data_IF_838289165757
#
_entry.id   IF_838289165757
#
_cell.length_a   1.000
_cell.length_b   1.000
_cell.length_c   1.000
_cell.angle_alpha   90.00
_cell.angle_beta   90.00
_cell.angle_gamma   90.00
#
_symmetry.space_group_name_H-M   'P 1'
#
loop_
_entity.id
_entity.type
_entity.pdbx_description
1 polymer ?
#
# COMPACT_ATOMS: atom_id res chain seq x y z
N UNK A 1 10.66 2.01 8.41
CA UNK A 1 10.86 3.71 8.88
C UNK A 1 9.50 4.17 9.10
N UNK A 2 8.18 3.96 9.10
CA UNK A 2 7.17 4.60 8.96
C UNK A 2 7.25 5.04 10.80
N UNK A 3 7.12 4.05 11.43
CA UNK A 3 7.16 4.85 13.23
C UNK A 3 8.10 6.22 12.91
N UNK A 4 8.96 5.83 12.82
CA UNK A 4 10.25 7.25 12.65
C UNK A 4 9.94 8.53 12.26
N UNK A 5 9.09 8.15 10.77
CA UNK A 5 8.65 9.55 10.51
C UNK A 5 7.07 9.80 11.18
N UNK A 6 6.49 8.99 12.14
CA UNK A 6 5.28 9.49 12.50
C UNK A 6 5.12 9.81 14.01
N UNK A 7 5.99 9.72 14.42
CA UNK A 7 6.16 9.90 15.98
C UNK A 7 6.24 11.13 16.54
N UNK A 8 6.10 12.54 16.06
CA UNK A 8 5.97 13.61 16.35
C UNK A 8 5.08 14.02 15.40
N UNK A 9 4.12 13.04 14.23
CA UNK A 9 2.67 13.52 14.22
C UNK A 9 1.67 14.29 14.53
N UNK A 10 0.84 14.89 14.45
CA UNK A 10 -0.48 15.24 15.00
C UNK A 10 -1.45 15.01 14.26
N UNK A 11 -1.12 14.04 13.42
CA UNK A 11 -2.54 13.69 12.30
C UNK A 11 -1.40 13.00 10.61
N UNK A 12 -1.93 11.65 10.04
CA UNK A 12 -1.44 11.36 9.05
C UNK A 12 -2.54 11.77 8.08
N UNK A 13 -2.13 12.01 6.72
CA UNK A 13 -3.17 11.83 5.81
C UNK A 13 -2.23 10.76 4.43
N UNK A 14 -3.02 10.10 4.58
CA UNK A 14 -3.33 8.90 3.47
C UNK A 14 -3.58 9.26 1.84
N UNK A 15 -1.89 9.60 0.98
CA UNK A 15 -2.21 10.11 -0.17
C UNK A 15 -1.47 9.30 -1.11
N UNK A 16 -1.49 7.21 -0.81
CA UNK A 16 -1.46 6.54 -1.24
C UNK A 16 -1.87 5.50 -2.32
N UNK A 17 -1.70 4.83 -3.28
CA UNK A 17 -2.27 3.79 -4.26
C UNK A 17 -2.21 2.72 -3.81
N UNK A 18 -1.99 2.19 -2.92
CA UNK A 18 -2.00 0.81 -2.67
C UNK A 18 -2.51 0.23 -1.13
N UNK A 19 -2.99 -1.04 -1.29
CA UNK A 19 -3.27 -1.43 -0.35
C UNK A 19 -2.27 -1.85 1.38
N UNK A 20 -1.12 -2.14 0.84
CA UNK A 20 -0.18 -2.64 1.46
C UNK A 20 0.13 -1.19 2.29
N UNK A 21 0.77 -0.05 1.83
CA UNK A 21 1.11 1.29 2.50
C UNK A 21 -0.09 1.60 3.29
N UNK A 22 -1.71 1.43 3.35
CA UNK A 22 -2.57 1.79 3.65
C UNK A 22 -2.53 1.09 5.05
N UNK A 23 -2.50 -0.27 5.29
CA UNK A 23 -1.97 -1.00 6.29
C UNK A 23 -1.34 -1.06 7.33
N UNK A 24 0.13 -0.15 6.46
CA UNK A 24 1.28 0.23 7.17
C UNK A 24 1.40 1.14 7.79
N UNK A 25 0.05 2.44 7.16
CA UNK A 25 -0.46 3.71 8.03
C UNK A 25 -1.58 2.92 9.10
N UNK A 26 -1.65 2.44 9.00
CA UNK A 26 -3.11 1.90 9.75
C UNK A 26 -2.53 1.92 11.07
N UNK A 27 -1.75 0.79 10.63
CA UNK A 27 -0.61 0.04 12.14
C UNK A 27 0.45 0.98 12.81
N UNK A 28 0.87 1.58 12.15
CA UNK A 28 1.91 2.83 13.12
C UNK A 28 0.77 3.83 13.80
N UNK A 29 -0.61 4.53 12.86
CA UNK A 29 -1.50 5.25 13.64
C UNK A 29 -1.97 4.77 15.20
N UNK A 30 -2.49 3.39 14.49
CA UNK A 30 -3.24 2.80 16.20
C UNK A 30 -2.27 2.96 17.01
N UNK A 31 -0.90 1.97 16.33
CA UNK A 31 0.10 1.89 17.67
C UNK A 31 0.73 3.14 18.58
N UNK A 32 0.75 4.24 17.87
CA UNK A 32 0.93 5.61 18.37
C UNK A 32 -0.09 6.35 18.91
N UNK A 33 -0.96 6.21 18.56
CA UNK A 33 -2.36 6.39 18.77
C UNK A 33 -2.83 7.87 18.14
N UNK A 34 -2.11 8.05 17.09
CA UNK A 34 -2.03 9.49 16.08
C UNK A 34 -3.34 9.04 15.13
N UNK A 35 -4.75 9.64 14.64
CA UNK A 35 -5.45 10.13 14.03
C UNK A 35 -4.83 9.91 12.80
N UNK A 36 -5.52 9.65 11.62
CA UNK A 36 -5.38 9.36 10.22
C UNK A 36 -6.77 9.88 9.73
N UNK A 37 -6.59 10.21 7.90
CA UNK A 37 -7.88 10.28 7.29
C UNK A 37 -7.31 9.23 6.01
N UNK A 38 -7.72 8.39 6.14
CA UNK A 38 -7.76 7.02 5.10
C UNK A 38 -8.18 8.18 3.89
N UNK A 39 -8.35 7.66 2.39
CA UNK A 39 -8.49 8.11 1.35
C UNK A 39 -8.02 7.29 -0.02
N UNK A 40 -9.05 7.38 -0.71
CA UNK A 40 -9.02 6.11 -2.20
C UNK A 40 -9.61 6.93 -3.15
N UNK A 41 -8.90 6.63 -4.56
CA UNK A 41 -9.98 7.22 -5.71
C UNK A 41 -9.34 5.98 -6.37
N UNK A 42 -10.82 5.45 -7.31
CA UNK A 42 -10.65 4.75 -8.08
C UNK A 42 -11.54 5.24 -9.44
N UNK A 43 -11.47 5.02 -10.71
CA UNK A 43 -11.89 5.51 -11.92
C UNK A 43 -12.95 6.57 -11.40
N UNK A 44 -14.09 6.83 -11.24
CA UNK A 44 -15.19 7.41 -11.06
C UNK A 44 -15.73 6.99 -9.49
N UNK A 45 -14.80 6.69 -8.22
CA UNK A 45 -15.40 6.17 -7.17
C UNK A 45 -14.57 6.74 -6.66
N UNK A 46 -14.84 7.52 -5.10
CA UNK A 46 -14.23 7.62 -4.01
C UNK A 46 -14.40 7.39 -2.50
N UNK A 47 -13.54 7.41 -1.46
CA UNK A 47 -13.66 6.95 -0.40
C UNK A 47 -12.91 7.73 0.60
N UNK A 48 -13.64 8.27 2.07
CA UNK A 48 -12.79 8.83 2.71
C UNK A 48 -13.18 8.65 4.04
N UNK A 49 -12.30 8.41 4.98
CA UNK A 49 -13.24 7.75 6.36
C UNK A 49 -11.71 8.20 7.48
N UNK A 50 -12.00 9.05 8.36
CA UNK A 50 -11.15 9.45 9.58
C UNK A 50 -11.77 8.66 10.46
N UNK A 51 -10.17 8.09 11.24
CA UNK A 51 -9.72 7.04 11.70
C UNK A 51 -9.02 7.32 12.91
N UNK A 52 -10.00 7.34 13.97
CA UNK A 52 -9.46 7.85 15.44
C UNK A 52 -8.99 6.46 16.48
N UNK A 53 -7.96 6.49 16.71
CA UNK A 53 -7.45 5.28 17.09
C UNK A 53 -8.03 4.96 18.77
N UNK A 54 -8.95 3.92 18.58
CA UNK A 54 -9.59 3.28 20.32
C UNK A 54 -10.94 4.33 20.17
N UNK A 55 -11.06 4.97 19.35
CA UNK A 55 -12.74 5.81 19.21
C UNK A 55 -13.62 5.06 18.01
N UNK A 56 -13.02 4.94 16.78
CA UNK A 56 -13.52 4.65 15.40
C UNK A 56 -12.76 2.96 15.01
N UNK A 57 -13.48 2.85 14.50
CA UNK A 57 -12.90 1.12 13.57
C UNK A 57 -12.00 1.96 12.70
N UNK A 58 -11.15 1.11 12.72
CA UNK A 58 -9.72 1.15 12.07
C UNK A 58 -9.68 0.60 11.01
N UNK A 59 -8.85 0.61 9.73
CA UNK A 59 -8.86 0.33 8.37
C UNK A 59 -8.93 -1.66 8.59
N UNK A 60 -8.49 -2.50 9.62
CA UNK A 60 -8.36 -3.66 10.03
C UNK A 60 -9.62 -4.04 10.21
N UNK A 61 -10.72 -3.46 11.06
CA UNK A 61 -12.52 -3.67 11.12
C UNK A 61 -12.83 -3.71 10.36
N UNK A 62 -12.47 -3.00 9.13
CA UNK A 62 -13.31 -2.75 7.93
C UNK A 62 -12.96 -3.55 7.03
N UNK A 63 -11.43 -3.68 6.65
CA UNK A 63 -10.86 -4.67 5.81
C UNK A 63 -10.41 -5.78 6.62
N UNK A 64 -10.25 -6.86 6.89
CA UNK A 64 -9.47 -7.70 7.72
C UNK A 64 -7.98 -8.08 7.45
N UNK A 65 -8.18 -8.30 5.90
CA UNK A 65 -6.58 -8.15 4.99
C UNK A 65 -7.08 -7.35 4.07
N UNK A 66 -5.71 -7.25 3.37
CA UNK A 66 -5.39 -6.44 2.30
C UNK A 66 -6.07 -7.67 0.84
N UNK A 67 -6.62 -7.56 -0.03
CA UNK A 67 -7.14 -7.79 -1.00
C UNK A 67 -5.71 -8.67 -2.00
N UNK A 68 -5.94 -9.84 -2.40
CA UNK A 68 -4.68 -10.15 -2.29
C UNK A 68 -4.24 -9.49 -4.09
N UNK A 69 -2.98 -9.04 -4.74
CA UNK A 69 -2.47 -8.71 -5.34
C UNK A 69 -3.91 -9.22 -7.06
N UNK A 70 -3.95 -8.16 -7.64
CA UNK A 70 -4.42 -8.49 -8.94
C UNK A 70 -6.34 -8.73 -8.86
N UNK A 71 -6.72 -8.37 -7.63
CA UNK A 71 -8.07 -9.00 -7.34
C UNK A 71 -8.90 -7.83 -7.14
N UNK A 72 -8.58 -6.89 -7.21
CA UNK A 72 -8.91 -4.90 -7.43
C UNK A 72 -8.57 -4.51 -8.62
N UNK A 73 -9.18 -3.58 -9.17
CA UNK A 73 -8.91 -2.94 -9.77
C UNK A 73 -7.94 -1.78 -9.59
N UNK A 74 -6.95 -1.29 -10.10
CA UNK A 74 -6.11 0.10 -9.45
C UNK A 74 -6.21 1.43 -10.78
N UNK A 75 -5.89 2.01 -9.62
CA UNK A 75 -5.77 3.45 -10.52
C UNK A 75 -5.17 3.53 -12.00
N UNK A 76 -3.75 2.51 -12.43
CA UNK A 76 -3.51 2.49 -13.51
C UNK A 76 -4.55 1.34 -14.96
N UNK A 77 -5.34 0.48 -13.53
CA UNK A 77 -6.29 -0.80 -15.00
C UNK A 77 -7.46 0.03 -15.22
N UNK A 78 -7.86 0.79 -14.28
CA UNK A 78 -9.34 1.51 -14.24
C UNK A 78 -9.53 2.95 -14.41
N UNK A 79 -8.29 3.48 -14.96
CA UNK A 79 -7.76 4.63 -14.66
C UNK A 79 -8.11 5.70 -13.16
N UNK A 80 -8.12 6.62 -13.19
CA UNK A 80 -8.42 7.73 -12.02
C UNK A 80 -9.14 9.11 -12.70
N UNK A 81 -10.35 9.68 -12.12
CA UNK A 81 -10.82 10.61 -12.60
C UNK A 81 -10.10 12.03 -11.98
N UNK A 82 -9.32 12.76 -12.17
CA UNK A 82 -8.56 14.11 -11.46
C UNK A 82 -9.67 14.65 -10.61
N UNK A 83 -11.48 15.42 -10.72
CA UNK A 83 -12.21 15.50 -10.57
C UNK A 83 -12.16 15.23 -8.86
N UNK A 84 -12.51 13.77 -9.52
CA UNK A 84 -12.44 12.70 -7.97
C UNK A 84 -11.57 12.99 -6.83
N UNK A 85 -10.47 12.77 -7.61
CA UNK A 85 -9.00 13.18 -6.54
C UNK A 85 -8.86 14.84 -6.04
N UNK A 86 -9.57 15.34 -6.71
CA UNK A 86 -10.19 17.32 -5.73
C UNK A 86 -11.06 17.00 -4.68
N UNK A 87 -12.10 15.95 -5.31
CA UNK A 87 -13.63 15.75 -4.13
C UNK A 87 -12.70 14.86 -2.72
N UNK A 88 -12.08 13.88 -3.37
CA UNK A 88 -11.42 13.19 -1.75
C UNK A 88 -11.03 13.75 -1.22
N UNK A 89 -9.56 14.28 -1.53
CA UNK A 89 -8.18 15.71 -0.92
C UNK A 89 -9.18 16.40 -0.19
N UNK A 90 -10.53 17.07 -1.12
CA UNK A 90 -11.06 18.25 0.08
C UNK A 90 -11.80 17.70 1.10
N UNK A 91 -12.13 16.86 1.17
CA UNK A 91 -12.74 16.19 2.17
C UNK A 91 -12.07 15.85 3.45
N UNK A 92 -10.69 14.59 2.93
CA UNK A 92 -9.99 14.40 3.88
C UNK A 92 -9.32 15.68 4.14
N UNK A 93 -8.65 16.76 3.78
CA UNK A 93 -8.30 18.31 4.19
C UNK A 93 -9.02 18.78 5.20
N UNK A 94 -10.89 18.69 4.80
CA UNK A 94 -11.43 18.90 6.35
C UNK A 94 -11.57 18.59 7.10
N UNK A 95 -11.40 17.02 6.92
CA UNK A 95 -10.98 16.32 8.27
C UNK A 95 -9.92 16.87 8.85
N UNK A 96 -8.85 16.71 8.23
CA UNK A 96 -8.03 17.57 9.31
C UNK A 96 -8.19 18.54 9.48
N UNK A 97 -8.18 19.29 8.85
CA UNK A 97 -8.37 21.05 9.51
C UNK A 97 -9.45 20.93 11.26
N UNK A 98 -10.49 19.60 11.23
CA UNK A 98 -11.22 19.84 12.48
C UNK A 98 -10.46 19.01 13.39
N UNK A 99 -9.83 18.09 13.38
CA UNK A 99 -8.58 17.31 13.76
C UNK A 99 -7.73 18.37 14.55
N UNK A 100 -7.11 19.16 13.61
CA UNK A 100 -5.87 19.83 14.13
C UNK A 100 -6.69 21.59 14.69
N UNK A 101 -7.91 21.45 14.63
CA UNK A 101 -8.28 22.57 15.48
C UNK A 101 -9.05 22.42 16.40
N UNK A 102 -9.10 21.25 16.99
CA UNK A 102 -9.74 20.59 18.41
C UNK A 102 -10.91 20.42 18.27
N UNK A 103 -11.81 20.41 16.83
CA UNK A 103 -12.95 19.93 16.74
C UNK A 103 -13.26 18.09 16.49
N UNK A 104 -12.50 17.68 17.52
CA UNK A 104 -12.89 16.52 17.64
C UNK A 104 -14.39 15.72 17.63
N UNK A 105 -15.67 16.85 17.76
CA UNK A 105 -16.85 16.38 17.95
C UNK A 105 -17.45 16.19 16.40
N UNK A 106 -17.18 17.26 15.65
CA UNK A 106 -17.42 17.76 14.44
C UNK A 106 -16.65 16.68 13.63
N UNK A 107 -15.95 16.00 13.52
CA UNK A 107 -15.45 14.75 13.16
C UNK A 107 -16.38 13.66 12.45
N UNK A 108 -16.21 13.54 11.25
CA UNK A 108 -16.67 12.33 10.72
C UNK A 108 -16.53 11.01 11.20
N UNK A 109 -17.98 10.40 11.93
CA UNK A 109 -17.54 9.32 12.38
C UNK A 109 -18.08 8.38 11.60
N UNK A 110 -18.22 8.38 10.01
CA UNK A 110 -18.68 7.40 8.83
C UNK A 110 -17.75 7.05 7.76
N UNK A 111 -17.70 6.47 7.19
CA UNK A 111 -17.16 6.24 5.83
C UNK A 111 -17.78 6.95 4.78
N UNK A 112 -17.58 8.12 4.15
CA UNK A 112 -18.12 8.81 3.17
C UNK A 112 -17.77 7.49 1.86
N UNK A 113 -18.64 7.66 0.93
CA UNK A 113 -18.14 7.13 -0.60
C UNK A 113 -18.79 7.99 -1.43
N UNK A 114 -18.30 7.98 -2.72
CA UNK A 114 -18.88 8.81 -3.92
C UNK A 114 -18.51 7.67 -4.95
N UNK A 115 -19.37 8.13 -5.50
CA UNK A 115 -19.99 7.83 -7.26
C UNK A 115 -20.22 9.32 -7.89
N UNK A 116 -19.30 9.42 -8.53
CA UNK A 116 -19.05 10.88 -9.02
C UNK A 116 -19.90 10.78 -10.50
N UNK A 117 -20.12 9.71 -10.75
CA UNK A 117 -21.19 9.91 -12.24
C UNK A 117 -22.76 9.47 -11.78
N UNK A 118 -23.27 8.92 -10.60
CA UNK A 118 -24.04 9.51 -10.18
C UNK A 118 -24.13 10.05 -9.21
N UNK A 119 -22.99 12.06 -8.92
CA UNK A 119 -23.22 12.43 -8.21
C UNK A 119 -23.42 12.21 -6.72
N UNK A 120 -23.52 10.86 -6.46
CA UNK A 120 -24.08 10.49 -4.73
C UNK A 120 -23.18 10.49 -4.23
N UNK A 121 -23.21 10.99 -2.96
CA UNK A 121 -22.59 10.83 -1.48
C UNK A 121 -23.26 9.79 -0.39
N UNK A 122 -22.39 8.46 -0.07
CA UNK A 122 -22.77 7.73 0.92
C UNK A 122 -22.20 8.01 2.33
N UNK A 123 -23.12 8.16 3.98
CA UNK A 123 -22.15 7.84 4.88
C UNK A 123 -22.61 6.29 5.35
N UNK A 124 -22.00 5.59 5.03
CA UNK A 124 -21.57 4.29 5.63
C UNK A 124 -21.14 4.18 7.24
N UNK A 125 -22.04 3.85 7.93
CA UNK A 125 -21.90 3.36 9.62
C UNK A 125 -20.88 1.94 9.70
N UNK A 126 -19.81 2.13 9.96
CA UNK A 126 -18.87 1.19 10.23
C UNK A 126 -18.38 0.85 11.44
N UNK A 127 -19.30 1.59 12.56
CA UNK A 127 -19.10 1.40 14.07
C UNK A 127 -19.33 -0.05 14.33
N UNK A 128 -20.39 -0.49 13.54
CA UNK A 128 -20.44 -2.12 14.05
C UNK A 128 -19.39 -2.63 14.08
N UNK A 129 -18.40 -2.60 12.83
CA UNK A 129 -17.14 -3.34 12.82
C UNK A 129 -16.19 -3.34 13.69
N UNK A 130 -16.36 -2.24 14.84
CA UNK A 130 -15.06 -2.14 15.65
C UNK A 130 -15.98 -2.43 16.73
N UNK A 131 -17.62 -2.48 16.97
CA UNK A 131 -18.08 -3.10 18.30
C UNK A 131 -18.22 -4.73 18.54
N UNK A 132 -17.73 -5.27 17.19
CA UNK A 132 -17.37 -7.25 17.37
C UNK A 132 -16.31 -7.23 18.09
N UNK A 133 -15.46 -6.28 18.89
CA UNK A 133 -13.84 -6.44 19.07
C UNK A 133 -13.40 -7.45 19.21
N UNK A 134 -13.02 -7.88 17.98
CA UNK A 134 -12.32 -9.19 17.32
C UNK A 134 -11.11 -8.33 16.35
N UNK A 135 -10.87 -7.02 16.34
CA UNK A 135 -9.98 -6.69 15.53
C UNK A 135 -8.36 -7.20 15.89
N UNK A 136 -7.49 -7.43 15.04
CA UNK A 136 -6.38 -7.98 15.68
C UNK A 136 -5.30 -6.70 15.83
N UNK A 137 -5.56 -5.74 15.33
CA UNK A 137 -4.96 -4.31 15.37
C UNK A 137 -5.03 -3.82 16.32
N UNK A 138 -6.39 -2.94 16.36
CA UNK A 138 -6.98 -1.99 17.17
C UNK A 138 -7.30 -2.51 18.65
N UNK A 139 -7.70 -3.65 19.05
CA UNK A 139 -8.17 -4.43 19.94
C UNK A 139 -6.79 -5.26 20.30
N UNK A 140 -6.39 -6.20 19.46
CA UNK A 140 -5.59 -7.27 19.51
C UNK A 140 -3.79 -6.87 19.43
N UNK A 141 -3.89 -5.93 19.36
CA UNK A 141 -2.34 -5.71 19.15
C UNK A 141 -1.20 -5.74 18.44
N UNK A 142 -1.80 -6.84 17.54
CA UNK A 142 -1.44 -6.60 16.14
C UNK A 142 -0.99 -6.24 15.05
N UNK A 143 0.68 -5.88 15.11
CA UNK A 143 0.70 -4.74 13.95
C UNK A 143 2.05 -5.36 12.93
N UNK A 144 1.01 -6.46 12.48
CA UNK A 144 1.67 -7.41 11.44
C UNK A 144 2.70 -5.96 10.29
N UNK A 145 1.48 -5.55 9.71
CA UNK A 145 2.44 -4.80 8.34
C UNK A 145 3.57 -4.27 9.14
N UNK A 146 3.53 -3.35 10.18
CA UNK A 146 4.49 -2.39 10.67
C UNK A 146 5.64 -3.15 10.97
N UNK A 147 5.38 -4.66 11.62
CA UNK A 147 6.95 -5.72 11.95
C UNK A 147 7.30 -6.27 10.63
N UNK A 148 6.30 -5.94 9.78
CA UNK A 148 6.96 -6.61 8.10
C UNK A 148 6.62 -8.23 7.83
N UNK A 149 5.78 -8.79 8.72
CA UNK A 149 5.77 -10.31 8.92
C UNK A 149 4.58 -10.04 8.18
N UNK A 150 3.71 -9.17 7.53
CA UNK A 150 2.88 -9.38 6.59
C UNK A 150 2.93 -7.77 5.22
N UNK A 151 4.87 -7.50 5.19
CA UNK A 151 5.06 -6.74 4.59
C UNK A 151 5.25 -7.88 3.11
N UNK A 152 4.70 -7.63 1.93
CA UNK A 152 4.76 -8.34 0.79
C UNK A 152 6.36 -7.75 0.58
N UNK A 153 7.08 -8.94 0.36
CA UNK A 153 8.37 -8.78 -0.73
C UNK A 153 8.00 -8.56 -1.53
N UNK A 154 7.41 -8.10 -1.79
CA UNK A 154 6.98 -8.02 -3.40
C UNK A 154 5.73 -6.78 -3.95
N UNK A 155 6.11 -5.55 -4.00
CA UNK A 155 5.54 -4.41 -4.47
C UNK A 155 4.83 -4.86 -5.58
N UNK A 156 3.83 -4.87 -6.14
CA UNK A 156 3.13 -4.70 -7.61
C UNK A 156 3.14 -3.31 -8.03
N UNK A 157 4.19 -2.81 -9.33
CA UNK A 157 4.42 -1.62 -9.48
C UNK A 157 3.26 -1.54 -10.48
N UNK A 158 1.90 -0.88 -9.82
CA UNK A 158 0.89 -0.96 -10.79
C UNK A 158 1.22 -0.26 -12.28
N UNK A 159 0.49 -0.76 -13.10
CA UNK A 159 0.63 0.31 -14.36
C UNK A 159 1.77 0.02 -15.15
N UNK A 160 2.47 -1.23 -15.03
CA UNK A 160 4.26 -0.82 -15.53
C UNK A 160 4.25 -2.61 -16.57
N UNK A 161 3.19 -3.50 -15.79
CA UNK A 161 3.11 -5.19 -15.88
C UNK A 161 4.07 -5.35 -15.22
N UNK A 162 4.41 -4.76 -14.02
CA UNK A 162 5.41 -5.03 -13.35
C UNK A 162 5.60 -5.30 -11.73
N UNK A 163 6.28 -6.28 -11.27
CA UNK A 163 6.47 -6.44 -9.78
C UNK A 163 8.04 -6.36 -9.29
N UNK A 164 7.89 -5.23 -8.43
CA UNK A 164 9.41 -4.92 -7.32
C UNK A 164 9.76 -6.36 -6.40
N UNK A 165 10.06 -6.93 -6.34
CA UNK A 165 10.81 -8.16 -5.38
C UNK A 165 11.59 -7.35 -4.80
N UNK A 166 11.66 -6.90 -2.82
CA UNK A 166 12.56 -6.55 -2.28
C UNK A 166 12.85 -8.01 -1.33
N UNK A 167 14.31 -8.05 -1.05
CA UNK A 167 15.05 -9.10 -0.39
C UNK A 167 14.66 -8.38 1.34
N UNK A 168 15.10 -9.44 1.92
CA UNK A 168 15.50 -9.23 3.39
C UNK A 168 16.58 -8.01 3.75
N UNK A 169 16.24 -6.95 4.62
CA UNK A 169 17.66 -5.58 4.70
C UNK A 169 18.76 -6.58 5.14
N UNK A 170 20.15 -5.90 4.63
CA UNK A 170 21.46 -6.11 4.39
C UNK A 170 21.54 -7.57 3.29
N UNK A 171 20.73 -7.97 2.37
CA UNK A 171 21.36 -8.57 1.15
C UNK A 171 22.21 -7.83 0.43
N UNK A 172 22.68 -8.26 -0.40
CA UNK A 172 23.71 -7.46 -1.66
C UNK A 172 24.20 -8.53 -2.34
N UNK A 173 24.15 -8.35 -4.10
CA UNK A 173 24.14 -9.42 -5.00
C UNK A 173 25.32 -8.92 -5.76
N UNK A 174 26.29 -10.01 -6.10
CA UNK A 174 27.30 -9.11 -7.03
C UNK A 174 26.48 -9.64 -8.45
N UNK A 175 26.63 -8.61 -8.65
CA UNK A 175 26.25 -8.32 -9.77
C UNK A 175 26.82 -8.77 -11.43
N UNK A 176 28.19 -9.04 -11.27
CA UNK A 176 29.13 -9.29 -12.01
C UNK A 176 29.00 -10.86 -12.44
N UNK A 177 29.01 -11.51 -10.89
CA UNK A 177 29.25 -13.25 -10.81
C UNK A 177 27.54 -13.71 -11.34
N UNK A 178 26.89 -12.81 -11.15
CA UNK A 178 25.09 -13.28 -11.51
C UNK A 178 25.25 -13.71 -12.87
N UNK A 179 26.00 -11.87 -13.51
CA UNK A 179 26.02 -11.94 -15.07
C UNK A 179 26.70 -12.77 -15.85
N UNK A 180 27.58 -13.40 -15.62
CA UNK A 180 28.18 -14.33 -15.67
C UNK A 180 27.64 -15.57 -15.53
N UNK A 181 27.00 -16.04 -14.82
CA UNK A 181 26.15 -17.28 -14.56
C UNK A 181 24.87 -16.94 -15.35
N UNK A 182 24.58 -16.32 -16.04
CA UNK A 182 23.40 -15.58 -16.92
C UNK A 182 23.82 -15.54 -18.31
N UNK A 183 25.01 -15.79 -18.59
CA UNK A 183 25.43 -15.51 -19.98
C UNK A 183 24.23 -15.67 -21.39
N UNK A 184 23.65 -17.13 -20.81
CA UNK A 184 22.76 -18.01 -21.49
C UNK A 184 20.98 -17.24 -21.81
N UNK A 185 21.06 -16.11 -20.46
CA UNK A 185 19.45 -15.71 -20.77
C UNK A 185 19.97 -14.01 -21.35
N UNK A 186 20.57 -13.61 -22.07
CA UNK A 186 20.94 -12.45 -22.53
C UNK A 186 21.23 -11.46 -21.74
N UNK A 187 21.57 -11.88 -20.56
CA UNK A 187 21.97 -10.64 -19.52
C UNK A 187 23.00 -9.45 -19.91
N UNK A 188 22.66 -8.14 -19.45
CA UNK A 188 23.24 -6.80 -19.84
C UNK A 188 23.29 -6.31 -18.23
N UNK A 189 24.44 -5.83 -18.34
CA UNK A 189 25.19 -4.70 -17.03
C UNK A 189 24.49 -3.35 -18.10
N UNK A 190 24.09 -2.84 -17.39
CA UNK A 190 23.45 -1.43 -17.38
C UNK A 190 24.48 -0.40 -16.08
N UNK A 191 25.34 0.31 -15.90
CA UNK A 191 25.86 0.76 -15.26
C UNK A 191 26.23 0.36 -13.73
N UNK A 192 25.18 -0.10 -12.32
CA UNK A 192 25.33 -0.69 -11.97
C UNK A 192 24.05 -1.73 -11.41
N UNK A 193 23.57 -2.04 -12.75
CA UNK A 193 22.29 -2.63 -13.02
C UNK A 193 22.61 -4.07 -13.49
N UNK A 194 21.87 -4.86 -13.51
CA UNK A 194 21.81 -6.33 -14.23
C UNK A 194 20.39 -6.32 -14.67
N UNK A 195 20.27 -6.12 -16.20
CA UNK A 195 19.32 -6.52 -16.82
C UNK A 195 19.36 -8.02 -17.54
N UNK A 196 18.08 -8.71 -17.41
CA UNK A 196 18.23 -9.84 -18.44
C UNK A 196 16.64 -10.32 -18.74
N UNK A 197 16.72 -11.70 -19.72
CA UNK A 197 15.15 -11.57 -19.85
C UNK A 197 15.26 -12.67 -19.39
N UNK A 198 14.24 -13.55 -18.59
CA UNK A 198 13.70 -15.15 -18.24
C UNK A 198 12.43 -15.15 -18.28
N UNK A 199 11.83 -16.92 -18.53
CA UNK A 199 10.69 -17.03 -18.51
C UNK A 199 9.19 -15.63 -19.09
N UNK A 200 9.63 -15.43 -20.10
CA UNK A 200 8.88 -14.34 -20.82
C UNK A 200 8.99 -12.98 -20.34
N UNK A 201 9.72 -12.46 -18.92
CA UNK A 201 9.67 -11.61 -17.64
C UNK A 201 10.91 -10.90 -17.72
N UNK A 202 10.81 -10.20 -18.15
CA UNK A 202 12.42 -8.66 -17.91
C UNK A 202 12.76 -8.60 -16.73
N UNK A 203 13.74 -9.06 -16.21
CA UNK A 203 14.13 -8.83 -15.06
C UNK A 203 15.31 -7.38 -14.71
N UNK A 204 14.78 -6.53 -13.87
CA UNK A 204 16.11 -5.27 -13.85
C UNK A 204 16.52 -5.81 -12.40
N UNK A 205 17.62 -5.92 -11.94
CA UNK A 205 18.24 -6.25 -10.27
C UNK A 205 19.43 -5.41 -10.03
N UNK A 206 19.05 -4.84 -9.16
CA UNK A 206 19.47 -4.18 -8.28
C UNK A 206 21.09 -4.67 -7.40
N UNK A 207 22.02 -3.72 -6.94
CA UNK A 207 23.05 -4.05 -5.96
C UNK A 207 22.82 -4.31 -4.74
N UNK A 208 21.95 -3.93 -4.35
CA UNK A 208 21.01 -4.60 -2.86
C UNK A 208 20.07 -4.96 -2.76
N UNK A 209 20.16 -6.33 -3.95
CA UNK A 209 19.39 -7.32 -4.10
C UNK A 209 17.57 -6.88 -4.19
N UNK A 210 17.30 -5.96 -4.75
CA UNK A 210 15.68 -5.53 -5.25
C UNK A 210 15.99 -5.72 -6.91
N UNK A 211 14.56 -6.56 -7.15
CA UNK A 211 14.51 -6.35 -8.48
C UNK A 211 13.13 -6.18 -8.79
N UNK A 212 13.01 -5.42 -10.04
CA UNK A 212 11.78 -5.07 -11.32
C UNK A 212 11.64 -6.08 -11.90
N UNK A 213 10.84 -6.74 -12.14
CA UNK A 213 10.61 -7.94 -13.16
C UNK A 213 9.07 -7.24 -14.04
N UNK A 214 9.11 -7.34 -14.64
CA UNK A 214 8.25 -6.67 -16.09
C UNK A 214 7.99 -8.14 -16.88
N UNK A 215 6.49 -7.76 -17.62
CA UNK A 215 5.84 -8.70 -18.31
C UNK A 215 5.08 -9.81 -16.97
N UNK A 216 5.02 -9.25 -15.70
CA UNK A 216 4.10 -9.63 -14.78
C UNK A 216 3.34 -9.44 -13.72
N UNK A 217 2.07 -9.02 -13.61
CA UNK A 217 1.24 -8.49 -12.23
C UNK A 217 1.00 -9.62 -11.30
N UNK A 218 1.59 -10.55 -11.64
CA UNK A 218 1.39 -11.89 -10.80
C UNK A 218 2.32 -12.52 -9.89
N UNK A 219 2.29 -11.80 -8.37
CA UNK A 219 3.40 -12.04 -7.37
C UNK A 219 4.28 -12.95 -7.34
N UNK A 220 3.65 -14.10 -7.25
CA UNK A 220 3.61 -15.64 -7.22
C UNK A 220 4.73 -15.99 -8.42
N UNK A 221 4.05 -15.63 -9.37
CA UNK A 221 4.85 -15.79 -10.58
C UNK A 221 6.48 -14.50 -10.60
N UNK A 222 6.65 -13.51 -10.14
CA UNK A 222 7.82 -12.79 -10.16
C UNK A 222 8.41 -13.19 -8.83
N UNK A 223 7.65 -13.34 -7.89
CA UNK A 223 9.13 -14.00 -7.04
C UNK A 223 9.36 -15.78 -6.91
N UNK A 224 8.60 -16.42 -7.87
CA UNK A 224 9.15 -18.00 -8.64
C UNK A 224 10.21 -17.27 -9.82
N UNK A 225 10.42 -16.08 -10.81
CA UNK A 225 11.26 -16.10 -11.41
C UNK A 225 12.57 -15.32 -10.55
N UNK A 226 12.29 -14.72 -9.51
CA UNK A 226 13.18 -14.20 -8.52
C UNK A 226 14.12 -15.39 -7.54
N UNK A 227 13.47 -16.14 -7.40
CA UNK A 227 13.82 -17.54 -6.34
C UNK A 227 14.81 -18.05 -7.82
N UNK A 228 14.52 -18.66 -8.68
CA UNK A 228 14.67 -19.34 -9.54
C UNK A 228 16.22 -18.64 -10.36
N UNK A 229 16.13 -17.26 -10.49
CA UNK A 229 17.42 -16.90 -11.10
C UNK A 229 18.50 -16.03 -10.38
N UNK A 230 17.76 -15.20 -9.46
CA UNK A 230 18.57 -14.22 -8.33
C UNK A 230 18.92 -15.07 -7.36
N UNK A 231 17.66 -15.67 -6.71
CA UNK A 231 17.96 -16.99 -5.51
C UNK A 231 19.17 -17.34 -5.44
N UNK A 232 19.61 -17.78 -3.88
CA UNK A 232 20.77 -18.75 -3.76
C UNK A 232 19.75 -19.37 -1.92
#
# INVERSE_FOLDING_TARGET
NAERLSEDADLILDGTDNFEARFLINDVAVKLGVPWVYGAVIGAEGVVMPILPRETPCLRCVWEEAPPPGTTATCDTAGVLGPVVHMVAGLQALEAMKLLGGMRDAVTRKMISIDAWSGRFRALNMQPAYDRGQCPCCKGGQYEFLSGERASNTISLCGRDAVQVLPPPGTSVNLTALADRLRSARATMKGRLLRFTADACEVTLFPDGRAIIKGTNDVTVARGVYAKYVGA
#
